data_IF_891444295995
#
_entry.id   IF_891444295995
#
_cell.length_a   1.000
_cell.length_b   1.000
_cell.length_c   1.000
_cell.angle_alpha   90.00
_cell.angle_beta   90.00
_cell.angle_gamma   90.00
#
_symmetry.space_group_name_H-M   'P 1'
#
loop_
_entity.id
_entity.type
_entity.pdbx_description
1 polymer ?
#
# COMPACT_ATOMS: atom_id res chain seq x y z
N UNK A 1 17.13 -42.22 2.54
CA UNK A 1 16.99 -41.28 2.04
C UNK A 1 17.81 -40.96 0.78
N UNK A 2 17.65 -40.41 -0.22
CA UNK A 2 18.39 -40.62 -1.53
C UNK A 2 19.23 -39.57 -1.75
N UNK A 3 20.83 -39.90 -1.82
CA UNK A 3 21.83 -38.45 -0.97
C UNK A 3 21.78 -37.40 -2.38
N UNK A 4 21.07 -37.68 -3.30
CA UNK A 4 20.42 -36.81 -4.56
C UNK A 4 19.15 -35.58 -4.02
N UNK A 5 18.52 -36.25 -2.89
CA UNK A 5 17.31 -35.29 -2.95
C UNK A 5 17.61 -34.62 -1.48
N UNK A 6 19.19 -34.57 -0.64
CA UNK A 6 19.30 -34.19 0.22
C UNK A 6 20.01 -33.08 -0.86
N UNK A 7 20.77 -33.07 -1.16
CA UNK A 7 21.80 -32.28 -2.45
C UNK A 7 20.78 -30.83 -2.78
N UNK A 8 19.63 -31.71 -3.77
CA UNK A 8 18.40 -30.87 -4.29
C UNK A 8 17.48 -29.18 -3.13
N UNK A 9 17.69 -30.04 -1.34
CA UNK A 9 17.14 -29.89 -0.80
C UNK A 9 18.08 -28.60 0.12
N UNK A 10 19.25 -28.95 -0.13
CA UNK A 10 20.30 -28.08 0.65
C UNK A 10 20.33 -27.14 -0.36
N UNK A 11 20.72 -27.21 -1.72
CA UNK A 11 20.66 -26.25 -2.96
C UNK A 11 19.24 -25.49 -2.90
N UNK A 12 18.18 -26.15 -2.87
CA UNK A 12 16.83 -24.70 -2.35
C UNK A 12 17.17 -24.26 -1.68
N UNK A 13 17.51 -24.40 -0.29
CA UNK A 13 17.44 -23.60 1.00
C UNK A 13 18.58 -22.69 0.83
N UNK A 14 19.82 -22.73 -0.33
CA UNK A 14 20.60 -22.04 -0.39
C UNK A 14 20.27 -20.62 -1.45
N UNK A 15 19.23 -21.19 -2.19
CA UNK A 15 18.48 -19.94 -3.31
C UNK A 15 17.71 -20.11 -2.48
N UNK A 16 16.74 -20.28 -1.39
CA UNK A 16 16.31 -19.28 -0.85
C UNK A 16 16.34 -18.40 0.33
N UNK A 17 17.97 -18.60 0.59
CA UNK A 17 18.71 -17.63 1.61
C UNK A 17 19.07 -16.86 1.09
N UNK A 18 20.02 -16.89 -0.38
CA UNK A 18 20.69 -16.07 -1.33
C UNK A 18 19.90 -15.66 -2.06
N UNK A 19 19.04 -15.47 -2.75
CA UNK A 19 17.92 -14.86 -3.62
C UNK A 19 16.73 -14.61 -2.74
N UNK A 20 17.04 -13.09 -2.19
CA UNK A 20 15.54 -12.10 -1.52
C UNK A 20 14.37 -12.23 -2.57
N UNK A 21 14.66 -12.52 -3.26
CA UNK A 21 12.85 -12.41 -4.42
C UNK A 21 12.47 -13.88 -4.72
N UNK A 22 13.34 -15.09 -4.22
CA UNK A 22 12.59 -15.99 -4.08
C UNK A 22 12.10 -16.60 -2.82
N UNK A 23 13.01 -16.31 -1.57
CA UNK A 23 12.63 -15.37 -0.73
C UNK A 23 10.72 -15.11 -0.56
N UNK A 24 10.75 -13.65 -0.77
CA UNK A 24 9.95 -13.08 -1.08
C UNK A 24 8.39 -14.22 -1.95
N UNK A 25 9.00 -14.71 -3.04
CA UNK A 25 7.95 -15.20 -3.68
C UNK A 25 7.38 -16.27 -3.10
N UNK A 26 8.12 -17.52 -1.88
CA UNK A 26 7.67 -18.42 -1.23
C UNK A 26 6.22 -17.84 -0.10
N UNK A 27 6.83 -16.70 -0.03
CA UNK A 27 5.72 -15.52 0.91
C UNK A 27 5.06 -15.49 0.44
N UNK A 28 4.49 -15.16 -0.62
CA UNK A 28 3.06 -14.68 -1.86
C UNK A 28 2.35 -15.69 -1.20
N UNK A 29 2.97 -17.13 -1.11
CA UNK A 29 1.65 -18.23 -0.54
C UNK A 29 1.06 -18.16 0.87
N UNK A 30 1.67 -17.50 1.47
CA UNK A 30 1.29 -16.97 3.15
C UNK A 30 -0.10 -16.51 3.41
N UNK A 31 -0.82 -17.10 4.03
CA UNK A 31 -2.06 -16.43 4.51
C UNK A 31 -2.15 -15.38 5.35
N UNK A 32 -2.35 -13.74 5.11
CA UNK A 32 -2.44 -12.82 6.48
C UNK A 32 -3.91 -13.11 7.18
N UNK A 33 -3.76 -13.47 8.07
CA UNK A 33 -5.34 -13.92 8.82
C UNK A 33 -5.67 -12.53 9.68
N UNK A 34 -6.83 -11.93 9.09
CA UNK A 34 -7.60 -11.05 9.77
C UNK A 34 -8.18 -11.29 11.35
N UNK A 35 -7.48 -11.22 12.13
CA UNK A 35 -7.92 -11.86 13.34
C UNK A 35 -8.14 -10.45 14.41
N UNK A 36 -8.82 -9.34 14.00
CA UNK A 36 -9.00 -8.80 14.81
C UNK A 36 -10.48 -8.35 14.57
N UNK A 37 -10.65 -7.33 16.39
CA UNK A 37 -12.40 -7.87 16.97
C UNK A 37 -12.54 -6.28 16.33
N UNK A 38 -13.86 -6.19 16.21
CA UNK A 38 -14.23 -4.82 15.69
C UNK A 38 -14.45 -3.88 17.55
N UNK A 39 -13.91 -3.30 17.43
CA UNK A 39 -14.12 -2.03 18.83
C UNK A 39 -14.92 -0.90 18.49
N UNK A 40 -15.39 0.08 19.36
CA UNK A 40 -16.02 1.03 19.46
C UNK A 40 -15.91 2.13 18.49
N UNK A 41 -16.70 2.33 17.96
CA UNK A 41 -16.21 3.80 17.30
C UNK A 41 -15.51 4.67 18.06
N UNK A 42 -14.70 5.23 17.29
CA UNK A 42 -13.58 6.67 17.64
C UNK A 42 -13.25 7.19 16.68
N UNK A 43 -13.50 8.66 16.81
CA UNK A 43 -12.95 10.02 16.06
C UNK A 43 -11.81 9.92 16.32
N UNK A 44 -10.70 9.94 15.00
CA UNK A 44 -9.34 9.69 14.84
C UNK A 44 -8.59 10.98 13.97
N UNK A 45 -8.08 11.65 14.23
CA UNK A 45 -7.33 12.68 13.28
C UNK A 45 -6.22 11.39 12.41
N UNK A 46 -6.77 12.20 11.56
CA UNK A 46 -6.26 11.30 9.76
C UNK A 46 -5.75 11.97 8.93
N UNK A 47 -4.19 12.15 8.68
CA UNK A 47 -3.64 12.81 7.49
C UNK A 47 -4.01 12.16 6.52
N UNK A 48 -4.65 12.26 5.35
CA UNK A 48 -4.15 11.62 4.32
C UNK A 48 -3.30 12.31 2.78
N UNK A 49 -1.92 11.66 2.44
CA UNK A 49 -1.22 12.68 1.83
C UNK A 49 -0.99 11.55 0.13
N UNK A 50 -0.92 12.45 -0.94
CA UNK A 50 -0.42 12.07 -1.64
C UNK A 50 1.02 12.73 -2.37
N UNK A 51 1.84 12.27 -3.47
CA UNK A 51 3.30 13.18 -3.53
C UNK A 51 2.71 12.87 -5.67
N UNK A 52 2.33 14.42 -6.11
CA UNK A 52 2.58 14.49 -7.25
C UNK A 52 2.94 15.70 -7.87
N UNK A 53 3.78 15.74 -9.53
CA UNK A 53 4.07 16.88 -9.82
C UNK A 53 3.82 17.14 -11.77
N UNK A 54 2.64 16.13 -12.26
CA UNK A 54 2.13 15.99 -12.82
C UNK A 54 0.83 16.98 -13.10
N UNK A 55 0.69 17.95 -14.11
CA UNK A 55 -0.41 18.36 -14.48
C UNK A 55 -1.57 17.44 -15.49
N UNK A 56 -1.87 16.89 -14.76
CA UNK A 56 -2.82 16.14 -15.74
C UNK A 56 -4.64 15.72 -15.38
N UNK A 57 -5.39 15.95 -16.45
CA UNK A 57 -6.92 16.11 -15.89
C UNK A 57 -7.17 15.21 -14.75
N UNK A 58 -7.17 14.04 -14.52
CA UNK A 58 -7.74 12.96 -13.19
C UNK A 58 -6.81 13.39 -12.30
N UNK A 59 -5.56 13.93 -12.04
CA UNK A 59 -4.90 14.27 -11.11
C UNK A 59 -5.87 15.27 -10.21
N UNK A 60 -6.21 16.63 -11.23
CA UNK A 60 -7.14 17.13 -10.18
C UNK A 60 -8.37 16.59 -10.08
N UNK A 61 -8.83 15.90 -10.02
CA UNK A 61 -10.03 15.14 -10.13
C UNK A 61 -10.03 14.21 -8.82
N UNK A 62 -8.57 13.86 -8.76
CA UNK A 62 -7.89 12.89 -7.75
C UNK A 62 -8.47 14.00 -6.19
N UNK A 63 -7.09 15.25 -6.90
CA UNK A 63 -7.74 16.32 -5.57
C UNK A 63 -8.57 16.78 -5.19
N UNK A 64 -9.99 17.29 -6.01
CA UNK A 64 -10.65 17.43 -5.80
C UNK A 64 -11.76 16.31 -5.24
N UNK A 65 -11.92 15.24 -5.30
CA UNK A 65 -12.43 14.04 -4.76
C UNK A 65 -11.65 13.76 -2.88
N UNK A 66 -10.46 13.75 -2.82
CA UNK A 66 -9.91 14.32 -1.76
C UNK A 66 -10.08 15.30 -0.74
N UNK A 67 -10.23 16.43 -1.30
CA UNK A 67 -10.64 17.64 -0.44
C UNK A 67 -11.90 17.24 0.03
N UNK A 68 -13.11 17.04 -0.99
CA UNK A 68 -13.94 17.39 -0.45
C UNK A 68 -14.60 16.37 0.46
N UNK A 69 -13.63 14.95 0.38
CA UNK A 69 -13.98 13.82 1.56
C UNK A 69 -13.39 14.53 2.87
N UNK A 70 -12.12 15.36 3.07
CA UNK A 70 -11.44 15.97 3.85
C UNK A 70 -12.49 16.94 4.38
N UNK A 71 -13.06 18.03 3.77
CA UNK A 71 -14.05 18.56 4.16
C UNK A 71 -15.19 18.33 4.86
N UNK A 72 -15.77 16.91 4.64
CA UNK A 72 -16.82 16.14 5.15
C UNK A 72 -16.73 15.37 6.07
N UNK A 73 -15.53 15.03 6.41
CA UNK A 73 -14.97 13.94 7.19
C UNK A 73 -14.10 14.76 8.44
N UNK A 74 -13.62 15.68 8.08
CA UNK A 74 -12.67 16.46 9.20
C UNK A 74 -11.04 15.65 9.51
N UNK A 75 -10.80 15.43 8.27
CA UNK A 75 -9.19 15.36 7.99
C UNK A 75 -8.48 15.79 7.30
N UNK A 76 -7.24 15.83 7.32
CA UNK A 76 -6.67 16.55 6.31
C UNK A 76 -5.79 15.68 5.02
N UNK A 77 -6.38 17.04 4.07
CA UNK A 77 -5.27 15.94 2.93
C UNK A 77 -4.56 16.89 2.46
N UNK A 78 -3.14 16.45 2.26
CA UNK A 78 -2.01 17.01 2.27
C UNK A 78 -1.71 16.45 0.71
N UNK A 79 -1.52 16.85 -0.28
CA UNK A 79 -0.70 17.35 -1.60
C UNK A 79 1.02 18.10 -1.65
N UNK A 80 1.65 17.33 -1.69
CA UNK A 80 2.94 17.30 -1.96
C UNK A 80 3.56 17.38 -3.65
N UNK A 81 4.51 18.53 -4.31
CA UNK A 81 5.66 18.03 -5.28
C UNK A 81 6.42 17.69 -4.80
N UNK A 82 7.06 17.59 -4.08
CA UNK A 82 8.30 17.78 -3.84
C UNK A 82 9.12 16.14 -3.35
N UNK A 83 9.33 15.11 -4.28
CA UNK A 83 10.42 14.30 -3.23
C UNK A 83 11.49 14.17 -3.89
N UNK A 84 12.51 14.48 -2.60
CA UNK A 84 13.88 15.44 -2.80
C UNK A 84 14.36 13.87 -3.75
N UNK A 85 15.43 14.22 -4.72
CA UNK A 85 16.44 12.97 -5.15
C UNK A 85 17.71 12.37 -4.09
N UNK A 86 17.33 13.51 -2.99
CA UNK A 86 18.41 12.81 -1.66
C UNK A 86 17.60 11.47 -0.75
N UNK A 87 16.34 12.05 -0.91
CA UNK A 87 15.44 10.97 -0.08
C UNK A 87 15.02 9.91 -0.44
N UNK A 88 15.24 9.33 -1.83
CA UNK A 88 14.93 8.49 -2.81
C UNK A 88 14.16 8.36 -3.71
N UNK A 89 14.11 7.32 -4.86
CA UNK A 89 13.50 7.49 -6.20
C UNK A 89 12.00 7.50 -5.93
N UNK A 90 11.20 7.70 -7.10
CA UNK A 90 10.29 8.00 -6.72
C UNK A 90 8.65 7.55 -6.31
N UNK A 91 8.99 5.95 -6.18
CA UNK A 91 8.01 5.06 -5.42
C UNK A 91 8.65 4.90 -3.46
N UNK A 92 9.85 4.89 -3.53
CA UNK A 92 10.40 5.26 -2.07
C UNK A 92 9.77 6.55 -0.88
N UNK A 93 9.25 7.57 -2.22
CA UNK A 93 9.01 8.79 -1.82
C UNK A 93 7.50 8.93 -0.55
N UNK A 94 7.19 8.19 -1.00
CA UNK A 94 5.57 8.01 -0.11
C UNK A 94 6.37 7.50 0.93
N UNK A 95 7.29 6.38 1.65
CA UNK A 95 7.57 5.85 2.71
C UNK A 95 7.94 7.24 3.72
N UNK A 96 8.99 7.69 2.96
CA UNK A 96 9.47 9.08 3.02
C UNK A 96 8.73 10.05 4.02
N UNK A 97 7.23 10.20 2.95
CA UNK A 97 6.58 11.13 3.60
C UNK A 97 5.55 11.00 4.37
N UNK A 98 5.37 9.69 4.40
CA UNK A 98 4.60 9.21 5.75
C UNK A 98 5.36 8.82 7.03
N UNK A 99 6.76 8.47 6.98
CA UNK A 99 7.23 8.62 8.05
C UNK A 99 7.57 10.04 8.55
N UNK A 100 7.42 11.03 7.64
CA UNK A 100 7.57 12.63 8.46
C UNK A 100 5.96 13.17 9.17
N UNK A 101 5.09 12.45 8.66
CA UNK A 101 3.72 12.69 9.77
C UNK A 101 3.54 12.09 10.47
N UNK A 102 3.56 10.88 10.56
CA UNK A 102 3.98 9.78 11.63
C UNK A 102 4.65 11.04 13.30
N UNK A 103 6.16 11.52 12.84
CA UNK A 103 7.03 11.62 13.75
C UNK A 103 6.86 13.01 13.84
N UNK A 104 5.25 13.71 13.55
CA UNK A 104 5.45 15.01 13.87
C UNK A 104 4.37 14.64 14.94
N UNK A 105 3.96 14.09 14.84
CA UNK A 105 2.76 13.44 16.28
C UNK A 105 1.60 14.01 16.12
N UNK A 106 1.08 14.74 14.95
CA UNK A 106 -0.02 15.32 14.79
C UNK A 106 -1.28 14.29 14.29
N UNK A 107 -1.39 13.24 13.87
CA UNK A 107 -2.19 12.68 13.27
C UNK A 107 -2.12 11.26 13.84
N UNK A 108 -3.40 10.26 14.10
CA UNK A 108 -3.90 9.30 14.93
C UNK A 108 -3.19 8.19 13.29
N UNK A 109 -3.43 7.82 12.66
CA UNK A 109 -3.32 7.69 11.38
C UNK A 109 -3.11 8.39 10.11
N UNK A 110 -1.92 7.81 9.85
CA UNK A 110 -1.21 8.17 7.96
C UNK A 110 -1.56 8.01 6.81
N UNK A 111 -2.49 8.22 5.86
CA UNK A 111 -3.09 7.31 4.99
C UNK A 111 -2.28 7.72 3.35
N UNK A 112 -1.23 7.09 2.87
CA UNK A 112 -0.70 7.06 1.78
C UNK A 112 -2.18 7.11 0.58
N UNK A 113 -1.99 7.54 -0.17
CA UNK A 113 -2.85 7.31 -1.72
C UNK A 113 -2.30 7.93 -2.51
N UNK A 114 -1.77 6.92 -3.82
CA UNK A 114 -1.84 7.18 -4.92
C UNK A 114 -2.16 8.55 -5.85
N UNK A 115 -1.66 8.88 -6.57
CA UNK A 115 -2.46 9.82 -7.29
C UNK A 115 -3.32 9.30 -8.43
N UNK A 116 -3.34 8.43 -8.70
CA UNK A 116 -4.02 7.59 -9.40
C UNK A 116 -5.17 7.02 -8.88
N UNK A 117 -5.79 7.23 -7.92
CA UNK A 117 -6.95 6.72 -6.53
C UNK A 117 -7.77 7.81 -6.67
N UNK A 118 -8.70 7.20 -6.37
CA UNK A 118 -10.23 8.16 -6.08
C UNK A 118 -11.50 7.52 -5.23
N UNK A 119 -11.71 8.57 -4.46
CA UNK A 119 -12.88 8.24 -3.85
C UNK A 119 -14.10 8.13 -4.40
N UNK A 120 -14.92 6.74 -4.02
CA UNK A 120 -15.82 6.52 -5.19
C UNK A 120 -17.20 6.41 -3.84
N UNK A 121 -16.64 6.61 -2.96
CA UNK A 121 -18.13 6.94 -1.83
C UNK A 121 -18.06 7.77 -0.52
N UNK A 122 -18.64 9.13 -0.63
CA UNK A 122 -18.11 10.18 -0.51
C UNK A 122 -18.53 10.29 1.15
N UNK A 123 -19.38 9.51 1.22
CA UNK A 123 -20.21 8.74 2.71
C UNK A 123 -19.66 8.02 3.86
N UNK A 124 -18.83 7.20 3.23
CA UNK A 124 -18.19 6.11 4.29
C UNK A 124 -17.19 6.83 4.79
N UNK A 125 -16.94 6.37 6.66
CA UNK A 125 -15.60 6.95 7.52
C UNK A 125 -14.43 6.17 7.18
N UNK A 126 -13.59 6.60 7.30
CA UNK A 126 -12.21 6.28 7.73
C UNK A 126 -12.13 5.63 9.10
N UNK A 127 -12.77 6.90 9.85
CA UNK A 127 -12.73 5.94 11.18
C UNK A 127 -13.67 4.62 11.49
N UNK A 128 -14.83 4.72 10.89
CA UNK A 128 -15.70 3.49 10.94
C UNK A 128 -14.81 2.19 10.50
N UNK A 129 -14.27 2.56 9.41
CA UNK A 129 -12.94 1.33 9.04
C UNK A 129 -12.48 0.52 9.72
N UNK A 130 -11.56 1.74 10.10
CA UNK A 130 -10.51 1.57 11.56
C UNK A 130 -11.10 0.57 12.80
N UNK A 131 -12.54 1.38 13.17
CA UNK A 131 -13.18 0.72 14.33
C UNK A 131 -13.60 -1.11 13.79
N UNK A 132 -13.77 -0.98 12.87
CA UNK A 132 -14.83 -2.78 12.05
C UNK A 132 -13.34 -3.42 12.32
N UNK A 133 -11.95 -2.79 11.80
CA UNK A 133 -10.94 -3.79 11.72
C UNK A 133 -10.22 -3.80 13.15
N UNK A 134 -10.67 -3.45 14.31
CA UNK A 134 -10.15 -3.22 15.50
C UNK A 134 -9.28 -3.24 15.42
N UNK A 135 -8.62 -1.44 14.82
CA UNK A 135 -7.72 -0.53 14.84
C UNK A 135 -6.27 -1.20 14.77
N UNK A 136 -5.61 -1.97 13.80
CA UNK A 136 -4.63 -2.42 13.70
C UNK A 136 -3.79 -1.27 12.69
N UNK A 137 -2.16 -1.89 13.53
CA UNK A 137 -1.07 -0.77 13.36
C UNK A 137 -0.91 -0.12 11.58
N UNK A 138 -1.11 -1.72 10.61
CA UNK A 138 -1.40 -1.96 9.47
C UNK A 138 -2.56 -2.03 8.62
N UNK A 139 -2.61 -1.00 7.62
CA UNK A 139 -4.22 -1.03 6.77
C UNK A 139 -3.70 -1.04 5.44
N UNK A 140 -3.55 -2.05 4.67
CA UNK A 140 -3.67 -2.37 3.08
C UNK A 140 -4.19 -2.94 2.28
N UNK A 141 -4.16 -2.44 1.26
CA UNK A 141 -4.63 -3.42 -0.12
C UNK A 141 -4.66 -4.55 -0.61
N UNK A 142 -5.64 -5.44 -1.40
CA UNK A 142 -4.84 -6.87 -1.69
C UNK A 142 -4.72 -6.00 -2.95
N UNK A 143 -3.70 -6.60 -3.98
CA UNK A 143 -3.51 -6.50 -5.34
C UNK A 143 -4.01 -7.51 -6.40
N UNK A 144 -4.89 -6.93 -7.23
CA UNK A 144 -5.27 -7.89 -8.11
C UNK A 144 -4.70 -8.47 -9.13
N UNK A 145 -3.63 -9.39 -9.25
CA UNK A 145 -3.26 -10.41 -9.71
C UNK A 145 -3.59 -10.64 -10.88
N UNK A 146 -2.82 -10.72 -12.34
CA UNK A 146 -3.64 -11.71 -12.96
C UNK A 146 -3.91 -13.26 -13.12
N UNK A 147 -3.61 -13.42 -11.94
CA UNK A 147 -3.30 -15.01 -11.43
C UNK A 147 -4.62 -14.85 -10.04
N UNK A 148 -5.89 -14.13 -10.21
CA UNK A 148 -6.40 -14.68 -8.99
C UNK A 148 -7.16 -15.86 -8.26
N UNK A 149 -6.42 -17.40 -9.34
CA UNK A 149 -6.60 -18.46 -9.23
C UNK A 149 -5.79 -18.68 -8.39
N UNK A 150 -4.65 -18.64 -7.65
CA UNK A 150 -3.48 -18.58 -7.48
C UNK A 150 -3.40 -18.21 -5.91
N UNK A 151 -4.80 -17.26 -5.63
CA UNK A 151 -4.89 -16.41 -4.31
C UNK A 151 -3.42 -15.94 -3.68
N UNK A 152 -2.71 -15.57 -4.47
CA UNK A 152 -1.83 -14.52 -3.30
C UNK A 152 -2.00 -13.38 -2.82
N UNK A 153 -1.69 -13.26 -1.43
CA UNK A 153 -1.70 -12.37 -0.83
C UNK A 153 -1.11 -11.38 -0.94
N UNK A 154 -0.94 -10.80 -2.16
CA UNK A 154 0.26 -9.92 -2.57
C UNK A 154 -0.73 -8.46 -2.03
N UNK A 155 -0.07 -7.53 -1.55
CA UNK A 155 -0.27 -6.18 -1.44
C UNK A 155 -0.57 -5.05 -2.27
N UNK A 156 -1.20 -4.23 -2.17
CA UNK A 156 -0.55 -3.08 -3.43
C UNK A 156 -0.32 -2.38 -2.17
N UNK A 157 1.07 -0.97 -2.46
CA UNK A 157 1.61 -0.03 -1.94
C UNK A 157 0.74 1.38 -2.18
N UNK A 158 -0.03 1.22 -3.26
CA UNK A 158 -0.49 2.47 -3.63
C UNK A 158 -1.84 3.25 -2.79
N UNK A 159 -2.38 2.27 -2.34
CA UNK A 159 -2.88 2.82 -0.74
C UNK A 159 -3.02 2.01 0.19
N UNK A 160 -2.37 2.82 1.73
CA UNK A 160 -1.92 2.13 2.58
C UNK A 160 -2.62 3.19 3.79
N UNK A 161 -2.68 2.44 5.15
CA UNK A 161 -2.81 3.69 6.25
C UNK A 161 -1.86 3.06 7.34
N UNK A 162 -1.27 3.60 8.12
CA UNK A 162 -0.49 3.30 8.91
C UNK A 162 -0.56 4.09 10.48
N UNK A 163 -0.87 3.79 11.42
CA UNK A 163 -0.75 4.06 12.95
C UNK A 163 0.18 4.74 13.35
N UNK A 164 -0.11 5.65 14.21
CA UNK A 164 0.56 6.41 14.80
C UNK A 164 1.32 5.90 16.18
N UNK A 165 1.59 4.48 15.72
CA UNK A 165 1.59 3.21 17.29
C UNK A 165 3.66 3.27 16.86
N UNK A 166 3.96 2.74 18.24
CA UNK A 166 5.33 1.98 18.12
C UNK A 166 5.53 1.15 17.13
N UNK A 167 4.48 0.46 16.80
CA UNK A 167 4.70 -0.95 15.72
C UNK A 167 4.45 -0.18 14.53
N UNK A 168 3.55 1.04 13.99
CA UNK A 168 3.22 0.97 12.40
C UNK A 168 4.98 2.44 12.27
N UNK A 169 5.24 2.96 13.03
CA UNK A 169 6.55 4.08 13.08
C UNK A 169 7.44 2.52 13.11
N UNK A 170 7.47 1.83 13.33
CA UNK A 170 8.67 0.43 13.87
C UNK A 170 8.66 0.03 11.96
N UNK A 171 7.30 -0.35 11.95
CA UNK A 171 7.39 -0.58 10.40
C UNK A 171 7.75 -0.13 9.30
N UNK A 172 7.72 1.29 9.54
CA UNK A 172 8.45 2.60 8.34
C UNK A 172 9.74 2.23 8.37
N UNK A 173 10.21 2.54 9.63
CA UNK A 173 11.59 2.39 9.90
C UNK A 173 12.35 1.22 9.28
N UNK A 174 11.59 0.43 9.30
CA UNK A 174 12.19 -1.24 9.03
C UNK A 174 12.06 -1.09 7.58
N UNK A 175 11.12 -0.74 6.76
CA UNK A 175 10.78 -0.23 5.33
C UNK A 175 11.87 0.66 4.71
N UNK A 176 12.21 1.82 5.58
CA UNK A 176 13.31 2.63 4.98
C UNK A 176 14.87 1.46 4.92
N UNK A 177 14.76 0.69 6.12
CA UNK A 177 16.64 0.04 6.28
C UNK A 177 16.28 -1.14 5.79
N UNK A 178 15.46 -1.58 4.87
CA UNK A 178 15.70 -2.76 4.28
C UNK A 178 15.92 -2.72 2.77
N UNK A 179 15.68 -1.70 2.05
CA UNK A 179 15.94 -0.51 1.18
C UNK A 179 17.52 -0.50 1.20
N UNK A 180 18.36 0.45 1.89
CA UNK A 180 19.54 0.94 2.49
C UNK A 180 20.38 -0.63 2.56
N UNK A 181 20.03 -1.81 2.98
CA UNK A 181 20.98 -2.83 3.01
C UNK A 181 20.78 -3.61 1.91
N UNK A 182 20.48 -3.24 0.47
CA UNK A 182 20.33 -3.61 -0.65
C UNK A 182 21.00 -2.69 -1.54
N UNK A 183 22.40 -2.18 -0.98
CA UNK A 183 23.07 -1.06 -1.71
C UNK A 183 22.66 -1.15 -3.49
N UNK A 184 22.25 -2.78 -4.25
CA UNK A 184 22.46 -2.69 -5.76
C UNK A 184 21.02 -2.15 -5.77
N UNK A 185 19.66 -1.81 -5.00
CA UNK A 185 18.50 -1.93 -5.21
C UNK A 185 18.40 -0.66 -6.08
N UNK A 186 19.00 1.15 -5.67
CA UNK A 186 19.38 1.50 -6.40
C UNK A 186 20.29 2.55 -6.22
N UNK A 187 20.42 2.81 -7.85
CA UNK A 187 21.66 2.63 -8.97
C UNK A 187 20.85 4.41 -9.72
N UNK A 188 21.96 5.42 -9.13
CA UNK A 188 21.59 6.72 -10.02
C UNK A 188 20.13 7.03 -9.69
N UNK A 189 19.49 6.77 -8.79
CA UNK A 189 18.07 7.39 -8.16
C UNK A 189 17.05 6.31 -9.05
N UNK A 190 17.82 5.24 -9.46
CA UNK A 190 16.42 4.61 -10.18
C UNK A 190 16.65 3.07 -9.47
N UNK A 191 15.16 2.08 -9.27
CA UNK A 191 14.94 1.10 -8.45
C UNK A 191 15.99 0.16 -9.49
N UNK A 192 17.00 -0.79 -9.54
CA UNK A 192 17.37 -1.77 -9.89
C UNK A 192 16.63 -3.31 -9.43
N UNK A 193 15.64 -3.76 -9.97
CA UNK A 193 14.92 -4.69 -9.90
C UNK A 193 13.56 -5.46 -10.37
N UNK A 194 12.75 -6.63 -10.01
CA UNK A 194 12.00 -6.87 -11.00
C UNK A 194 10.81 -5.78 -10.14
N UNK A 195 9.63 -5.52 -11.17
CA UNK A 195 8.93 -3.98 -10.81
C UNK A 195 8.12 -4.56 -9.82
N UNK A 196 7.98 -3.94 -8.43
CA UNK A 196 7.71 -4.35 -7.36
C UNK A 196 7.90 -5.36 -6.77
N UNK A 197 9.31 -5.64 -7.03
CA UNK A 197 9.79 -6.87 -6.16
C UNK A 197 10.47 -6.34 -5.08
N UNK A 198 11.69 -6.73 -4.75
CA UNK A 198 12.31 -6.38 -3.08
C UNK A 198 13.42 -4.96 -3.01
N UNK A 199 13.17 -4.46 -4.31
CA UNK A 199 13.89 -3.24 -4.99
C UNK A 199 13.07 -2.12 -4.49
N UNK A 200 11.54 -2.79 -4.47
CA UNK A 200 10.84 -1.47 -4.35
C UNK A 200 9.75 -1.12 -3.25
N UNK A 201 8.85 -0.80 -2.57
CA UNK A 201 8.60 -0.24 -1.69
C UNK A 201 7.60 -1.36 -1.41
N UNK A 202 6.89 -2.06 -2.11
CA UNK A 202 5.51 -2.63 -1.94
C UNK A 202 6.31 -4.21 -1.95
N UNK A 203 7.08 -4.68 -2.54
CA UNK A 203 7.99 -6.06 -2.44
C UNK A 203 8.34 -5.52 -0.69
N UNK A 204 9.24 -5.14 -0.65
CA UNK A 204 9.62 -4.80 1.01
C UNK A 204 8.60 -5.11 1.91
N UNK A 205 7.42 -4.03 1.93
CA UNK A 205 5.74 -4.06 2.34
C UNK A 205 5.51 -5.65 2.35
N UNK A 206 5.31 -6.30 1.20
CA UNK A 206 5.26 -7.69 1.35
C UNK A 206 5.89 -8.93 2.35
N UNK A 207 7.20 -8.04 1.86
CA UNK A 207 8.16 -8.84 2.91
C UNK A 207 7.74 -8.70 4.27
N UNK A 208 7.94 -7.68 4.59
CA UNK A 208 7.87 -7.22 6.06
C UNK A 208 6.53 -7.55 6.59
N UNK A 209 5.24 -7.45 5.94
CA UNK A 209 3.68 -7.95 6.57
C UNK A 209 4.11 -9.18 6.89
N UNK A 210 4.36 -10.00 6.00
CA UNK A 210 4.38 -11.69 5.79
C UNK A 210 5.59 -12.39 6.87
N UNK A 211 6.68 -11.70 7.37
CA UNK A 211 7.73 -12.29 7.78
C UNK A 211 7.69 -11.18 9.41
N UNK A 212 7.19 -9.95 9.72
CA UNK A 212 7.71 -9.58 10.86
C UNK A 212 6.16 -9.31 11.66
N UNK A 213 5.08 -8.26 10.79
CA UNK A 213 4.30 -7.17 11.17
C UNK A 213 2.68 -7.77 10.82
N UNK A 214 2.78 -9.44 10.71
CA UNK A 214 1.51 -10.45 10.21
C UNK A 214 0.24 -9.98 10.85
N UNK A 215 0.26 -10.20 12.40
CA UNK A 215 -0.26 -10.21 13.45
C UNK A 215 -0.74 -8.49 13.78
N UNK A 216 0.05 -7.77 13.05
CA UNK A 216 -0.41 -5.67 13.55
C UNK A 216 -0.97 -5.31 12.33
N UNK A 217 -1.38 -6.30 11.28
CA UNK A 217 -1.93 -5.74 9.48
C UNK A 217 -3.37 -6.33 9.22
N UNK A 218 -3.89 -5.63 8.63
CA UNK A 218 -5.25 -5.93 8.44
C UNK A 218 -5.37 -5.82 6.67
N UNK A 219 -5.31 -6.76 6.32
CA UNK A 219 -5.54 -6.90 4.95
C UNK A 219 -7.08 -6.94 4.33
N UNK A 220 -7.19 -6.10 3.62
CA UNK A 220 -8.23 -5.50 2.68
C UNK A 220 -8.98 -6.77 1.74
N UNK A 221 -9.47 -7.48 1.99
CA UNK A 221 -9.86 -8.72 1.20
C UNK A 221 -10.84 -8.28 0.72
N UNK A 222 -11.89 -7.69 0.92
CA UNK A 222 -13.09 -7.53 0.41
C UNK A 222 -13.21 -6.31 0.04
N UNK A 223 -12.37 -6.07 -0.23
CA UNK A 223 -12.28 -4.50 -1.35
C UNK A 223 -13.25 -3.49 -1.18
N UNK A 224 -13.57 -3.38 0.33
CA UNK A 224 -14.62 -2.83 0.90
C UNK A 224 -13.66 -1.15 1.21
N UNK A 225 -12.62 -1.40 1.78
CA UNK A 225 -11.86 0.10 1.81
C UNK A 225 -10.77 0.32 0.63
N UNK A 226 -10.44 -0.89 0.05
CA UNK A 226 -9.40 -0.34 -1.47
C UNK A 226 -9.83 -1.28 -2.10
N UNK A 227 -10.35 -0.74 -3.34
CA UNK A 227 -10.11 -1.67 -4.81
C UNK A 227 -9.11 -1.64 -5.28
N UNK A 228 -8.30 -2.03 -5.85
CA UNK A 228 -6.90 -1.96 -6.68
C UNK A 228 -7.60 -2.69 -8.21
N UNK A 229 -8.24 -1.95 -8.76
CA UNK A 229 -8.95 -2.32 -9.86
C UNK A 229 -7.74 -2.88 -11.07
N UNK A 230 -7.90 -3.74 -11.49
CA UNK A 230 -7.42 -4.23 -13.04
C UNK A 230 -8.43 -3.90 -14.03
N UNK A 231 -7.40 -2.97 -14.58
CA UNK A 231 -8.58 -2.38 -16.17
C UNK A 231 -8.97 -3.35 -16.94
N UNK A 232 -8.69 -4.84 -16.45
CA UNK A 232 -9.22 -6.00 -17.88
C UNK A 232 -10.63 -6.15 -17.12
N UNK A 233 -10.81 -5.92 -15.92
CA UNK A 233 -12.10 -6.70 -15.21
C UNK A 233 -12.83 -5.53 -14.94
N UNK A 234 -13.90 -5.61 -14.90
CA UNK A 234 -15.51 -4.51 -14.76
C UNK A 234 -16.02 -4.99 -13.50
N UNK A 235 -16.53 -4.68 -12.80
CA UNK A 235 -17.54 -4.05 -11.69
C UNK A 235 -18.61 -3.80 -12.11
N UNK A 236 -19.85 -4.05 -11.91
CA UNK A 236 -20.37 -3.15 -12.85
C UNK A 236 -21.51 -2.06 -11.38
N UNK A 237 -21.01 -2.51 -10.24
CA UNK A 237 -21.45 -1.96 -9.10
C UNK A 237 -20.09 -1.53 -8.47
N UNK A 238 -19.93 0.07 -7.74
CA UNK A 238 -19.02 0.26 -6.68
C UNK A 238 -19.48 1.06 -5.32
N UNK A 239 -20.75 0.69 -5.43
CA UNK A 239 -21.12 1.27 -3.97
C UNK A 239 -20.62 0.96 -2.76
N UNK A 240 -20.35 -0.05 -2.71
CA UNK A 240 -19.62 -0.84 -1.52
C UNK A 240 -18.10 -0.26 -1.50
N UNK A 241 -17.87 -0.04 -2.35
CA UNK A 241 -16.09 0.18 -2.77
C UNK A 241 -16.18 2.04 -1.40
N UNK A 242 -14.88 1.78 -0.92
CA UNK A 242 -14.59 3.34 -0.87
C UNK A 242 -13.63 4.08 -1.55
N UNK A 243 -12.60 3.62 -1.85
CA UNK A 243 -11.43 3.76 -2.44
C UNK A 243 -11.14 3.00 -3.77
N UNK A 244 -11.27 3.42 -5.29
CA UNK A 244 -10.37 2.64 -6.22
C UNK A 244 -8.94 3.10 -6.85
N UNK A 245 -8.09 2.53 -7.10
CA UNK A 245 -7.38 2.57 -7.57
C UNK A 245 -7.38 1.94 -8.69
N UNK A 246 -6.65 2.77 -9.78
CA UNK A 246 -6.77 2.54 -10.87
C UNK A 246 -5.19 2.19 -11.63
N UNK A 247 -4.41 1.57 -11.04
CA UNK A 247 -3.10 0.94 -11.15
C UNK A 247 -2.72 0.70 -12.90
N UNK A 248 -1.35 0.96 -13.68
CA UNK A 248 -1.26 1.07 -14.71
C UNK A 248 -2.53 1.24 -15.68
N UNK A 249 -3.35 2.08 -15.51
CA UNK A 249 -4.06 2.52 -16.44
C UNK A 249 -3.82 4.01 -16.79
N UNK A 250 -3.94 3.51 -18.23
CA UNK A 250 -3.59 5.24 -19.11
C UNK A 250 -4.85 6.13 -18.54
N UNK A 251 -3.88 7.33 -18.58
CA UNK A 251 -4.21 8.90 -18.15
C UNK A 251 -5.76 9.03 -18.79
N UNK A 252 -6.25 9.02 -20.19
CA UNK A 252 -6.96 9.36 -20.26
C UNK A 252 -8.51 8.25 -20.21
N UNK A 253 -8.19 7.26 -19.46
CA UNK A 253 -9.17 6.06 -18.55
C UNK A 253 -9.40 6.73 -17.22
N UNK A 254 -8.19 6.69 -16.87
CA UNK A 254 -8.23 7.13 -15.40
C UNK A 254 -8.91 8.45 -15.36
N UNK A 255 -9.27 9.62 -16.25
CA UNK A 255 -9.59 10.84 -15.94
C UNK A 255 -11.41 10.41 -16.55
N UNK A 256 -11.72 9.73 -17.68
CA UNK A 256 -12.71 9.24 -18.24
C UNK A 256 -13.63 8.46 -16.43
N UNK A 257 -13.04 7.42 -16.16
CA UNK A 257 -13.44 7.10 -14.50
C UNK A 257 -13.54 7.69 -13.66
N UNK A 258 -12.87 8.95 -13.31
CA UNK A 258 -12.59 9.45 -12.32
C UNK A 258 -13.93 10.47 -11.98
N UNK A 259 -14.58 11.37 -13.47
CA UNK A 259 -15.51 11.72 -13.84
C UNK A 259 -16.89 11.79 -13.31
N UNK A 260 -17.15 10.27 -13.02
CA UNK A 260 -18.03 9.60 -12.62
C UNK A 260 -18.52 9.56 -11.16
N UNK A 261 -17.68 10.34 -10.68
CA UNK A 261 -17.41 9.94 -8.89
C UNK A 261 -17.07 11.93 -8.34
N UNK A 262 -17.07 12.90 -9.33
CA UNK A 262 -16.82 14.29 -8.71
C UNK A 262 -18.33 15.17 -9.31
#
# INVERSE_FOLDING_TARGET
MNILVLIVVFLLIVIIQYYPEFKLFTLLFTNIPNNFEPVDYKKRKIGIITAENRNEEYIKLHDTSFRQYSQTHDCDYIRTSNCPKEESSTYWCKIHKVKKLLDSGKYDYVMWVDSDTIIVNQQLSIDTFISEFGEPDIIIGNDECMFDFLQYNIICAGVFLIKNSRVGKQFIDDCLNEIKKNENCIINGKEQGIWAGICYEQGVMNLLVKTKYLKNTYLDYEKIFIYNKNIFNTPTDYSKNFIIHLAGAPNNIRAQFFKKFI
#
